data_IF_598233961778
#
_entry.id   IF_598233961778
#
_cell.length_a   1.000
_cell.length_b   1.000
_cell.length_c   1.000
_cell.angle_alpha   90.00
_cell.angle_beta   90.00
_cell.angle_gamma   90.00
#
_symmetry.space_group_name_H-M   'P 1'
#
loop_
_entity.id
_entity.type
_entity.pdbx_description
1 polymer ?
#
# COMPACT_ATOMS: atom_id res chain seq x y z
N UNK A 1 24.97 -1.67 -21.97
CA UNK A 1 25.08 -2.35 -20.19
C UNK A 1 23.05 -1.71 -20.21
N UNK A 2 22.67 -2.69 -19.81
CA UNK A 2 20.44 -2.30 -19.94
C UNK A 2 20.54 -1.09 -18.67
N UNK A 3 19.85 -0.75 -18.96
CA UNK A 3 19.39 0.50 -17.96
C UNK A 3 18.53 0.35 -17.06
N UNK A 4 18.82 0.33 -15.86
CA UNK A 4 17.83 0.09 -14.82
C UNK A 4 16.66 0.64 -15.33
N UNK A 5 15.72 -0.40 -15.31
CA UNK A 5 13.98 -0.19 -16.22
C UNK A 5 13.78 0.68 -14.66
N UNK A 6 13.01 1.72 -14.90
CA UNK A 6 12.03 2.63 -14.47
C UNK A 6 11.30 1.46 -13.60
N UNK A 7 11.07 1.06 -12.11
CA UNK A 7 10.01 0.38 -11.67
C UNK A 7 8.87 0.92 -11.57
N UNK A 8 8.00 1.66 -12.54
CA UNK A 8 6.87 2.60 -11.93
C UNK A 8 5.99 1.08 -11.80
N UNK A 9 4.98 2.48 -10.90
CA UNK A 9 3.84 1.20 -10.02
C UNK A 9 2.53 0.77 -10.68
N UNK A 10 2.01 1.35 -11.84
CA UNK A 10 1.65 0.11 -12.82
C UNK A 10 2.76 -0.78 -13.63
N UNK A 11 3.81 -0.46 -13.55
CA UNK A 11 4.50 -1.71 -14.15
C UNK A 11 5.21 -2.63 -12.75
N UNK A 12 5.21 -1.90 -11.59
CA UNK A 12 5.00 -2.93 -10.82
C UNK A 12 4.44 -4.17 -10.53
N UNK A 13 3.20 -3.93 -11.04
CA UNK A 13 2.28 -5.54 -11.36
C UNK A 13 2.68 -5.81 -12.84
N UNK A 14 3.45 -4.94 -13.39
CA UNK A 14 4.27 -5.63 -14.89
C UNK A 14 5.32 -6.50 -14.48
N UNK A 15 6.10 -6.03 -13.30
CA UNK A 15 7.54 -6.31 -13.00
C UNK A 15 7.59 -7.36 -11.83
N UNK A 16 6.74 -7.76 -11.45
CA UNK A 16 6.41 -8.79 -10.41
C UNK A 16 6.66 -9.85 -11.33
N UNK A 17 6.77 -9.78 -12.90
CA UNK A 17 6.99 -10.89 -13.98
C UNK A 17 8.44 -10.98 -14.29
N UNK A 18 9.22 -10.03 -13.83
CA UNK A 18 11.14 -10.31 -13.96
C UNK A 18 12.20 -10.26 -12.88
N UNK A 19 11.60 -10.20 -11.74
CA UNK A 19 12.46 -10.82 -10.11
C UNK A 19 12.32 -11.81 -10.14
N UNK A 20 11.59 -12.86 -10.61
CA UNK A 20 11.25 -14.31 -10.67
C UNK A 20 12.65 -15.50 -10.80
N UNK A 21 14.05 -15.12 -11.07
CA UNK A 21 14.72 -15.68 -11.28
C UNK A 21 16.43 -14.96 -10.89
N UNK A 22 16.48 -15.21 -9.53
CA UNK A 22 17.48 -15.37 -8.64
C UNK A 22 17.30 -15.86 -7.27
N UNK A 23 17.37 -16.56 -6.62
CA UNK A 23 18.06 -18.14 -6.39
C UNK A 23 17.89 -19.50 -6.26
N UNK A 24 17.59 -20.30 -7.07
CA UNK A 24 17.99 -21.59 -6.66
C UNK A 24 17.08 -22.20 -6.03
N UNK A 25 16.26 -23.33 -6.49
CA UNK A 25 17.18 -24.47 -7.11
C UNK A 25 17.19 -25.88 -6.24
N UNK A 26 17.09 -26.77 -5.95
CA UNK A 26 15.83 -27.97 -6.97
C UNK A 26 16.15 -29.41 -6.50
N UNK A 27 15.26 -30.22 -6.75
CA UNK A 27 15.51 -31.31 -6.71
C UNK A 27 14.90 -32.37 -5.66
N UNK A 28 14.51 -33.44 -5.49
CA UNK A 28 14.64 -34.69 -4.90
C UNK A 28 13.13 -35.35 -3.99
N UNK A 29 12.57 -36.85 -5.02
CA UNK A 29 11.88 -37.93 -4.71
C UNK A 29 12.27 -38.10 -3.19
N UNK A 30 10.70 -38.73 -2.69
CA UNK A 30 10.96 -39.80 -1.96
C UNK A 30 9.31 -40.02 -1.43
N UNK A 31 8.74 -41.17 -1.71
CA UNK A 31 7.59 -41.36 -1.18
C UNK A 31 7.11 -42.29 -0.08
N UNK A 32 6.25 -42.77 -0.18
CA UNK A 32 5.21 -43.78 0.61
C UNK A 32 4.77 -43.95 1.90
N UNK A 33 3.59 -44.67 2.15
CA UNK A 33 3.06 -45.10 3.58
C UNK A 33 2.23 -44.23 3.95
N UNK A 34 0.37 -44.45 3.97
CA UNK A 34 -0.12 -46.00 4.23
C UNK A 34 -0.38 -45.54 6.07
N UNK A 35 -1.34 -45.47 6.53
CA UNK A 35 -2.60 -45.98 6.46
C UNK A 35 -3.62 -45.63 7.28
N UNK A 36 -5.44 -45.83 7.25
CA UNK A 36 -5.74 -46.15 8.24
C UNK A 36 -6.68 -45.75 9.86
N UNK A 37 -7.84 -45.59 9.92
CA UNK A 37 -8.90 -46.05 10.60
C UNK A 37 -9.11 -44.48 12.01
N UNK A 38 -10.73 -44.53 12.08
CA UNK A 38 -11.91 -44.88 11.86
C UNK A 38 -12.20 -44.76 13.02
N UNK A 39 -14.08 -44.68 12.15
CA UNK A 39 -15.14 -44.31 13.17
C UNK A 39 -15.26 -43.03 14.32
N UNK A 40 -16.84 -42.26 14.08
CA UNK A 40 -17.71 -42.53 14.21
C UNK A 40 -18.82 -41.85 14.59
N UNK A 41 -20.28 -42.30 14.20
CA UNK A 41 -21.36 -41.50 15.07
C UNK A 41 -21.78 -40.06 15.29
N UNK A 42 -22.83 -39.09 13.99
CA UNK A 42 -24.18 -39.35 14.53
C UNK A 42 -24.53 -38.39 15.65
N UNK A 43 -25.36 -37.31 15.89
CA UNK A 43 -26.92 -37.52 15.47
C UNK A 43 -26.82 -35.65 15.38
N UNK A 44 -27.82 -35.93 14.84
CA UNK A 44 -29.33 -34.16 14.45
C UNK A 44 -29.15 -33.23 15.02
N UNK A 45 -29.81 -32.16 14.85
CA UNK A 45 -31.09 -31.79 14.23
C UNK A 45 -31.60 -31.06 14.44
N UNK A 46 -32.04 -30.00 13.86
CA UNK A 46 -33.20 -28.60 14.24
C UNK A 46 -33.16 -27.58 15.18
N UNK A 47 -33.52 -26.37 14.98
CA UNK A 47 -34.03 -25.66 14.13
C UNK A 47 -34.56 -24.39 14.54
N UNK A 48 -34.94 -23.16 14.05
CA UNK A 48 -36.28 -22.07 14.07
C UNK A 48 -35.66 -20.95 14.84
N UNK A 49 -35.50 -20.00 14.09
CA UNK A 49 -36.30 -18.57 13.96
C UNK A 49 -36.38 -17.54 15.27
N UNK A 50 -36.46 -16.39 14.80
CA UNK A 50 -37.48 -15.08 15.38
C UNK A 50 -36.38 -14.28 15.82
N UNK A 51 -36.54 -12.87 15.72
CA UNK A 51 -37.38 -12.14 14.77
C UNK A 51 -38.04 -10.63 15.73
N UNK A 52 -37.35 -9.57 15.61
CA UNK A 52 -37.96 -8.27 15.83
C UNK A 52 -37.79 -7.38 17.35
N UNK A 53 -37.28 -6.43 16.93
CA UNK A 53 -37.75 -4.75 17.53
C UNK A 53 -37.11 -4.36 18.32
N UNK A 54 -36.32 -3.29 18.72
CA UNK A 54 -37.03 -2.15 19.02
C UNK A 54 -36.78 -1.52 20.49
N UNK A 55 -35.60 -0.63 20.79
CA UNK A 55 -36.40 0.57 22.19
C UNK A 55 -35.18 1.01 22.72
N UNK A 56 -35.14 1.91 22.78
CA UNK A 56 -34.05 3.12 23.03
C UNK A 56 -33.74 3.43 24.01
N UNK A 57 -32.18 3.65 24.63
CA UNK A 57 -31.96 4.48 25.50
C UNK A 57 -30.70 5.48 25.74
N UNK A 58 -30.75 6.85 26.05
CA UNK A 58 -29.75 7.97 25.43
C UNK A 58 -28.32 7.39 26.80
N UNK A 59 -27.38 7.28 26.80
CA UNK A 59 -26.66 6.59 27.60
C UNK A 59 -24.45 7.11 27.20
N UNK A 60 -24.23 8.23 27.23
CA UNK A 60 -23.28 9.00 26.89
C UNK A 60 -22.20 8.18 27.18
N UNK A 61 -21.33 8.13 26.31
CA UNK A 61 -19.85 7.77 25.82
C UNK A 61 -19.40 8.00 24.56
N UNK A 62 -18.77 8.65 24.29
CA UNK A 62 -18.25 9.16 23.01
C UNK A 62 -16.85 8.02 22.58
N UNK A 63 -17.85 6.66 21.92
CA UNK A 63 -17.14 5.05 21.84
C UNK A 63 -17.02 5.68 19.91
N UNK A 64 -15.79 6.15 20.18
CA UNK A 64 -15.22 6.39 18.64
C UNK A 64 -15.88 5.25 17.47
N UNK A 65 -16.90 5.91 16.85
CA UNK A 65 -17.63 4.87 15.84
C UNK A 65 -16.27 4.25 14.66
N UNK A 66 -16.54 3.19 14.99
CA UNK A 66 -15.04 2.30 13.77
C UNK A 66 -15.15 3.17 12.32
N UNK A 67 -14.22 3.86 11.50
CA UNK A 67 -14.42 4.17 10.03
C UNK A 67 -14.05 2.85 9.49
N UNK A 68 -15.41 2.60 8.61
CA UNK A 68 -15.56 1.64 7.89
C UNK A 68 -15.52 1.85 6.08
N UNK A 69 -15.36 1.44 5.37
CA UNK A 69 -15.06 1.95 3.63
C UNK A 69 -15.50 0.94 3.29
N UNK A 70 -15.73 1.30 1.64
CA UNK A 70 -16.02 0.65 0.13
C UNK A 70 -14.94 1.01 -0.78
N UNK A 71 -14.69 -0.64 -1.34
CA UNK A 71 -14.07 -0.07 -2.19
C UNK A 71 -14.61 -0.80 -3.83
N UNK A 72 -14.76 -0.07 -4.45
CA UNK A 72 -15.01 -0.24 -6.59
C UNK A 72 -13.90 -0.82 -7.27
N UNK A 73 -14.26 -1.79 -7.79
CA UNK A 73 -13.10 -1.30 -9.29
C UNK A 73 -13.70 -0.27 -9.85
N UNK A 74 -12.59 -0.28 -10.66
CA UNK A 74 -13.03 0.87 -12.42
C UNK A 74 -13.62 -0.27 -12.90
N UNK A 75 -14.37 0.54 -14.18
CA UNK A 75 -14.76 -0.24 -14.98
C UNK A 75 -14.46 -0.87 -16.07
N UNK A 76 -13.83 -0.98 -16.92
CA UNK A 76 -12.51 -0.93 -17.67
C UNK A 76 -11.34 -0.98 -17.45
N UNK A 77 -10.33 -1.79 -17.41
CA UNK A 77 -8.91 -1.54 -17.25
C UNK A 77 -8.54 -0.42 -18.26
N UNK A 78 -7.71 0.79 -17.45
CA UNK A 78 -7.41 2.15 -18.65
C UNK A 78 -6.29 2.09 -19.34
N UNK A 79 -6.25 1.59 -20.64
CA UNK A 79 -5.25 1.29 -21.39
C UNK A 79 -4.38 2.73 -22.05
N UNK A 80 -4.93 3.48 -21.68
CA UNK A 80 -3.91 4.56 -21.84
C UNK A 80 -3.71 5.94 -20.34
N UNK A 81 -3.30 6.89 -20.39
CA UNK A 81 -2.86 8.12 -19.08
C UNK A 81 -3.87 8.81 -19.42
N UNK A 82 -5.15 8.77 -20.77
CA UNK A 82 -6.39 9.87 -20.73
C UNK A 82 -7.43 9.35 -20.11
N UNK A 83 -7.24 8.00 -20.56
CA UNK A 83 -8.46 6.63 -19.56
C UNK A 83 -8.56 6.76 -18.16
N UNK A 84 -7.06 6.39 -17.79
CA UNK A 84 -6.91 6.77 -16.38
C UNK A 84 -7.63 7.91 -15.42
N UNK A 85 -7.20 9.18 -15.82
CA UNK A 85 -7.21 10.48 -15.74
C UNK A 85 -8.71 10.40 -15.26
N UNK A 86 -9.44 10.28 -17.10
CA UNK A 86 -10.64 10.30 -16.87
C UNK A 86 -12.17 9.37 -15.73
N UNK A 87 -11.26 8.13 -15.88
CA UNK A 87 -12.12 7.17 -14.90
C UNK A 87 -11.59 7.60 -13.29
N UNK A 88 -10.35 8.14 -13.05
CA UNK A 88 -10.16 8.23 -11.81
C UNK A 88 -10.84 9.80 -11.18
N UNK A 89 -11.12 10.69 -12.81
CA UNK A 89 -12.13 12.38 -11.89
C UNK A 89 -13.54 11.73 -11.89
N UNK A 90 -14.16 10.61 -12.57
CA UNK A 90 -15.31 10.05 -12.84
C UNK A 90 -15.17 9.54 -10.86
N UNK A 91 -14.87 8.88 -10.76
CA UNK A 91 -14.66 8.15 -9.51
C UNK A 91 -14.51 9.18 -7.91
N UNK A 92 -13.94 10.10 -8.29
CA UNK A 92 -13.67 11.39 -7.75
C UNK A 92 -14.27 12.55 -7.54
N UNK A 93 -15.38 12.25 -8.52
CA UNK A 93 -16.50 12.97 -8.27
C UNK A 93 -17.43 12.47 -7.75
N UNK A 94 -17.72 11.22 -7.86
CA UNK A 94 -18.32 10.59 -6.94
C UNK A 94 -18.03 10.17 -5.56
N UNK A 95 -16.96 10.80 -5.20
CA UNK A 95 -16.25 10.69 -3.57
C UNK A 95 -14.93 9.35 -3.26
N UNK A 96 -14.81 8.78 -4.77
CA UNK A 96 -13.97 7.37 -4.35
C UNK A 96 -12.54 7.96 -4.62
N UNK A 97 -11.47 7.86 -3.64
CA UNK A 97 -10.27 8.06 -4.38
C UNK A 97 -9.45 6.79 -5.00
N UNK A 98 -8.87 7.06 -5.82
CA UNK A 98 -7.88 5.90 -6.47
C UNK A 98 -7.26 5.19 -5.57
N UNK A 99 -7.51 4.01 -4.67
CA UNK A 99 -6.78 3.53 -4.02
C UNK A 99 -4.96 2.63 -4.67
N UNK A 100 -5.31 1.74 -5.54
CA UNK A 100 -4.01 1.64 -5.86
C UNK A 100 -4.84 0.68 -7.59
N UNK A 101 -4.06 0.69 -8.37
CA UNK A 101 -3.76 -0.68 -9.87
C UNK A 101 -3.20 -1.58 -9.06
N UNK A 102 -4.21 -3.15 -8.53
CA UNK A 102 -3.99 -4.49 -8.13
C UNK A 102 -4.09 -5.78 -9.64
N UNK A 103 -3.11 -6.50 -9.63
CA UNK A 103 -2.89 -7.22 -10.61
C UNK A 103 -3.79 -8.80 -9.78
N UNK A 104 -4.60 -9.06 -10.99
CA UNK A 104 -5.43 -10.28 -10.79
C UNK A 104 -4.99 -12.00 -11.30
N UNK A 105 -6.02 -12.48 -11.73
CA UNK A 105 -5.03 -13.86 -11.87
C UNK A 105 -4.21 -13.46 -13.08
N UNK A 106 -3.34 -14.25 -13.28
CA UNK A 106 -2.41 -14.25 -14.33
C UNK A 106 -2.71 -15.52 -15.28
N UNK A 107 -3.04 -14.79 -16.48
CA UNK A 107 -3.62 -16.12 -17.64
C UNK A 107 -2.09 -16.23 -19.01
N UNK A 108 -2.30 -16.69 -20.14
CA UNK A 108 -1.45 -16.56 -21.11
C UNK A 108 -1.11 -15.99 -21.51
N UNK A 109 -1.74 -14.82 -21.74
CA UNK A 109 -2.15 -13.61 -22.89
C UNK A 109 -1.70 -12.17 -21.79
N UNK A 110 -1.18 -12.51 -20.07
CA UNK A 110 -1.23 -11.28 -19.28
C UNK A 110 -1.73 -11.54 -18.32
N UNK A 111 -1.45 -10.71 -17.17
CA UNK A 111 -1.95 -10.25 -16.03
C UNK A 111 -3.29 -9.69 -16.30
N UNK A 112 -4.75 -9.85 -15.32
CA UNK A 112 -5.41 -9.25 -15.40
C UNK A 112 -4.92 -7.82 -14.84
N UNK A 113 -5.28 -6.38 -15.18
CA UNK A 113 -5.16 -5.45 -14.12
C UNK A 113 -6.37 -4.50 -13.88
N UNK A 114 -6.59 -3.99 -12.76
CA UNK A 114 -8.02 -3.07 -12.06
C UNK A 114 -7.58 -2.13 -11.13
N UNK A 115 -7.94 -1.13 -11.47
CA UNK A 115 -7.69 -0.12 -10.81
C UNK A 115 -8.63 0.14 -9.64
N UNK A 116 -8.61 -0.11 -8.36
CA UNK A 116 -9.28 -0.03 -7.12
C UNK A 116 -9.53 1.62 -6.83
N UNK A 117 -10.77 1.67 -6.31
CA UNK A 117 -10.66 3.35 -5.52
C UNK A 117 -11.46 2.71 -4.35
N UNK A 118 -11.97 3.50 -3.31
CA UNK A 118 -12.41 3.67 -1.93
C UNK A 118 -13.21 4.86 -1.43
N UNK A 119 -13.66 4.49 -1.13
CA UNK A 119 -14.90 5.79 0.13
C UNK A 119 -14.43 5.13 1.70
N UNK A 120 -14.87 5.95 2.50
CA UNK A 120 -15.07 5.74 3.88
C UNK A 120 -15.92 6.52 4.39
N UNK A 121 -16.34 6.04 5.80
CA UNK A 121 -16.98 6.79 6.77
C UNK A 121 -16.79 8.17 7.71
N UNK A 122 -15.63 8.54 7.44
CA UNK A 122 -14.75 9.56 8.03
C UNK A 122 -14.64 10.81 7.24
N UNK A 123 -14.76 10.22 5.61
CA UNK A 123 -14.41 11.36 4.38
C UNK A 123 -15.55 11.33 3.88
N UNK A 124 -16.93 11.17 4.07
CA UNK A 124 -17.91 10.94 3.06
C UNK A 124 -18.47 12.40 2.71
N UNK A 125 -18.80 12.50 1.65
CA UNK A 125 -18.76 13.44 0.86
C UNK A 125 -17.63 14.60 0.44
N UNK A 126 -16.20 13.85 0.55
CA UNK A 126 -15.18 14.31 -0.22
C UNK A 126 -15.25 14.23 -1.42
N UNK A 127 -14.37 14.82 -2.31
CA UNK A 127 -14.52 14.78 -4.30
C UNK A 127 -13.21 14.82 -4.16
N UNK A 128 -12.51 14.03 -5.14
CA UNK A 128 -11.13 14.26 -5.38
C UNK A 128 -10.89 14.51 -7.42
N UNK A 129 -10.04 14.87 -7.58
CA UNK A 129 -9.49 15.35 -8.93
C UNK A 129 -8.15 14.91 -8.80
N UNK A 130 -7.64 14.42 -10.14
CA UNK A 130 -6.52 13.82 -11.16
C UNK A 130 -6.36 14.52 -11.87
N UNK A 131 -4.89 15.00 -12.05
CA UNK A 131 -3.73 15.42 -12.78
C UNK A 131 -2.71 14.29 -13.30
N UNK A 132 -1.82 14.08 -14.42
CA UNK A 132 -0.99 13.54 -14.98
C UNK A 132 -0.16 14.08 -15.91
N UNK A 133 0.25 14.88 -15.16
CA UNK A 133 1.62 15.59 -16.60
C UNK A 133 2.47 14.40 -16.77
N UNK A 134 3.06 14.74 -17.88
CA UNK A 134 4.74 14.02 -18.43
C UNK A 134 5.37 13.66 -16.93
N UNK A 135 6.15 12.90 -16.98
CA UNK A 135 7.53 12.60 -15.78
C UNK A 135 8.32 13.50 -15.86
N UNK A 136 8.97 13.71 -15.22
CA UNK A 136 10.37 14.91 -15.73
C UNK A 136 12.24 14.31 -15.26
N UNK A 137 12.67 14.53 -16.37
CA UNK A 137 13.72 13.44 -16.68
C UNK A 137 15.55 13.73 -16.37
N UNK A 138 15.05 14.48 -14.88
CA UNK A 138 15.97 14.90 -13.86
C UNK A 138 15.44 14.74 -12.60
N UNK A 139 15.92 14.36 -11.09
CA UNK A 139 15.53 14.25 -9.87
C UNK A 139 14.68 15.93 -9.85
N UNK A 140 16.10 17.15 -9.87
CA UNK A 140 15.74 18.30 -9.87
C UNK A 140 14.09 18.89 -10.89
N UNK A 141 13.93 18.76 -11.94
CA UNK A 141 13.18 19.01 -12.51
C UNK A 141 11.69 18.15 -11.90
N UNK A 142 12.20 16.73 -11.35
CA UNK A 142 10.20 16.05 -11.14
C UNK A 142 10.63 16.83 -9.70
N UNK A 143 11.19 17.00 -8.82
CA UNK A 143 11.03 18.15 -7.47
C UNK A 143 10.58 19.22 -8.02
N UNK A 144 11.00 20.16 -8.94
CA UNK A 144 10.36 21.35 -9.34
C UNK A 144 8.36 21.23 -9.71
N UNK A 145 8.24 19.93 -10.52
CA UNK A 145 7.22 19.57 -10.69
C UNK A 145 6.35 19.57 -9.43
N UNK A 146 6.97 18.13 -8.41
CA UNK A 146 6.06 18.10 -7.55
C UNK A 146 5.69 19.29 -6.52
N UNK A 147 6.64 20.40 -6.48
CA UNK A 147 6.34 21.68 -5.82
C UNK A 147 5.44 22.29 -6.47
N UNK A 148 5.78 22.87 -7.93
CA UNK A 148 4.36 22.72 -8.67
C UNK A 148 2.97 22.68 -8.22
N UNK A 149 2.86 21.36 -8.26
CA UNK A 149 1.67 20.74 -7.96
C UNK A 149 1.27 20.86 -6.20
N UNK A 150 2.28 20.52 -5.95
CA UNK A 150 1.59 20.41 -4.30
C UNK A 150 1.45 21.65 -3.68
N UNK A 151 1.96 22.91 -4.40
CA UNK A 151 1.68 24.74 -4.16
C UNK A 151 0.06 24.73 -4.67
N UNK A 152 -0.44 23.57 -5.33
CA UNK A 152 -1.76 24.06 -5.99
C UNK A 152 -2.80 22.40 -5.45
N UNK A 153 -2.46 22.20 -4.26
CA UNK A 153 -2.77 21.62 -3.50
C UNK A 153 -3.05 19.40 -3.76
N UNK A 154 -2.03 19.39 -5.05
CA UNK A 154 -2.32 17.88 -5.52
C UNK A 154 -0.72 16.95 -4.96
N UNK A 155 -1.42 16.12 -3.95
CA UNK A 155 -0.53 15.40 -3.32
C UNK A 155 0.41 14.20 -5.06
N UNK A 156 1.44 14.28 -4.99
CA UNK A 156 2.29 13.29 -5.97
C UNK A 156 1.71 11.39 -5.33
N UNK A 157 0.85 10.49 -5.99
CA UNK A 157 0.49 9.47 -5.77
C UNK A 157 1.94 8.58 -6.17
N UNK A 158 1.98 8.28 -7.52
CA UNK A 158 2.49 7.69 -8.40
C UNK A 158 3.26 7.66 -9.80
N UNK A 159 3.95 7.06 -10.60
CA UNK A 159 4.07 7.11 -11.63
C UNK A 159 3.40 6.24 -12.29
N UNK A 160 2.67 6.55 -13.35
CA UNK A 160 1.85 5.29 -14.29
C UNK A 160 2.58 5.47 -15.62
N UNK A 161 2.46 4.35 -16.28
CA UNK A 161 2.66 4.04 -17.38
C UNK A 161 1.71 2.63 -17.99
N UNK A 162 1.94 2.58 -19.32
CA UNK A 162 0.93 2.09 -19.97
C UNK A 162 1.93 0.84 -21.12
N UNK A 163 1.47 0.52 -22.26
CA UNK A 163 1.90 -0.05 -23.42
C UNK A 163 3.19 0.64 -24.11
N UNK A 164 3.68 1.48 -23.74
CA UNK A 164 4.61 2.95 -24.11
C UNK A 164 5.61 3.19 -22.76
N UNK A 165 6.73 2.14 -22.57
CA UNK A 165 7.71 2.62 -21.58
C UNK A 165 8.32 4.09 -21.37
N UNK A 166 8.52 4.67 -22.23
CA UNK A 166 8.79 6.38 -22.51
C UNK A 166 7.82 6.92 -22.30
N UNK A 167 6.44 6.13 -21.96
CA UNK A 167 5.21 7.89 -21.94
C UNK A 167 4.66 7.24 -20.39
N UNK A 168 5.98 8.01 -19.60
CA UNK A 168 5.56 7.92 -18.53
C UNK A 168 4.79 9.07 -17.72
N UNK A 169 4.02 9.13 -16.65
CA UNK A 169 3.29 9.99 -16.45
C UNK A 169 3.02 10.07 -15.01
N UNK A 170 3.52 10.99 -14.06
CA UNK A 170 3.23 11.42 -12.37
C UNK A 170 2.13 12.08 -12.25
N UNK A 171 1.42 11.03 -11.13
CA UNK A 171 -0.22 11.09 -10.96
C UNK A 171 -0.11 12.15 -9.39
N UNK A 172 -0.97 12.81 -10.31
CA UNK A 172 -1.31 13.55 -8.55
C UNK A 172 -2.90 13.55 -8.32
N UNK A 173 -2.91 13.69 -7.00
CA UNK A 173 -4.18 13.38 -6.65
C UNK A 173 -4.86 14.82 -5.76
N UNK A 174 -5.56 15.85 -5.89
CA UNK A 174 -6.27 16.63 -5.07
C UNK A 174 -7.58 16.55 -4.56
N UNK A 175 -7.58 16.63 -2.78
CA UNK A 175 -9.36 16.90 -2.30
C UNK A 175 -9.60 18.03 -2.29
N UNK A 176 -10.72 18.23 -3.36
CA UNK A 176 -11.38 19.10 -3.54
C UNK A 176 -11.94 19.82 -2.32
N UNK A 177 -12.53 19.11 -1.21
CA UNK A 177 -13.22 19.37 0.16
C UNK A 177 -12.23 20.16 0.68
N UNK A 178 -10.60 20.07 1.06
CA UNK A 178 -9.75 20.60 1.48
C UNK A 178 -8.94 22.11 0.96
N UNK A 179 -8.37 22.34 1.68
CA UNK A 179 -7.22 24.07 1.21
C UNK A 179 -5.85 22.92 1.86
N UNK A 180 -5.40 21.53 1.64
CA UNK A 180 -4.24 21.72 1.53
C UNK A 180 -3.21 21.44 0.45
N UNK A 181 -1.98 21.80 1.08
CA UNK A 181 -0.74 22.18 0.28
C UNK A 181 0.09 21.19 0.59
N UNK A 182 1.06 21.12 -0.60
CA UNK A 182 2.49 20.18 -0.41
C UNK A 182 3.44 20.87 -0.98
N UNK A 183 4.50 20.47 0.04
CA UNK A 183 5.93 20.54 -0.54
C UNK A 183 6.77 19.32 -0.15
N UNK A 184 7.69 19.25 -0.88
CA UNK A 184 8.24 18.18 -1.36
C UNK A 184 9.81 18.65 -0.90
N UNK A 185 10.89 17.31 -0.70
CA UNK A 185 12.11 17.09 -0.28
C UNK A 185 12.31 15.89 -1.01
N UNK A 186 14.34 15.91 -1.54
CA UNK A 186 14.34 14.60 -1.80
C UNK A 186 15.66 14.89 -1.52
N UNK A 187 16.30 13.57 -0.83
CA UNK A 187 17.50 13.47 0.06
C UNK A 187 18.47 12.28 -1.21
N UNK A 188 19.41 12.82 -1.84
CA UNK A 188 20.82 12.09 -1.87
C UNK A 188 22.13 12.38 -0.98
N UNK A 189 22.79 11.12 -1.57
CA UNK A 189 22.47 9.74 -1.60
C UNK A 189 21.77 9.14 -1.01
N UNK A 190 21.44 8.29 -0.53
CA UNK A 190 20.43 7.51 -0.28
C UNK A 190 21.27 6.34 0.90
N UNK A 191 20.23 6.97 2.02
CA UNK A 191 21.27 5.99 3.32
C UNK A 191 21.64 4.19 2.90
N UNK A 192 22.38 3.57 3.25
CA UNK A 192 22.78 2.63 3.01
C UNK A 192 23.05 1.46 4.36
N UNK A 193 22.60 2.26 5.19
CA UNK A 193 22.56 1.34 6.72
C UNK A 193 21.17 1.71 7.14
N UNK A 194 21.17 1.00 8.54
CA UNK A 194 19.53 1.40 8.78
C UNK A 194 20.30 2.36 9.91
N UNK A 195 21.20 2.64 10.10
CA UNK A 195 21.44 3.94 11.67
C UNK A 195 20.80 4.77 10.78
N UNK A 196 22.03 5.10 9.72
CA UNK A 196 22.52 6.03 8.61
C UNK A 196 20.58 6.58 8.01
N UNK A 197 19.68 5.59 7.75
CA UNK A 197 18.62 5.53 7.01
C UNK A 197 17.62 6.48 8.62
N UNK A 198 17.75 6.07 9.61
CA UNK A 198 16.91 6.11 10.61
C UNK A 198 17.39 7.84 10.93
N UNK A 199 18.40 7.88 10.96
CA UNK A 199 18.66 9.57 11.27
C UNK A 199 18.41 10.36 9.99
N UNK A 200 17.94 9.90 8.88
CA UNK A 200 17.86 10.66 7.83
C UNK A 200 16.13 10.89 8.19
N UNK A 201 15.65 9.85 8.21
CA UNK A 201 14.20 9.58 8.36
C UNK A 201 13.63 10.79 9.08
N UNK A 202 14.62 10.61 10.36
CA UNK A 202 13.71 10.77 11.70
C UNK A 202 14.19 12.44 11.45
N UNK A 203 15.50 12.72 11.02
CA UNK A 203 15.74 14.31 10.53
C UNK A 203 14.64 15.05 9.73
N UNK A 204 14.37 14.21 8.55
CA UNK A 204 13.22 14.88 7.66
C UNK A 204 12.00 15.24 8.34
N UNK A 205 11.10 13.91 9.41
CA UNK A 205 9.81 13.77 10.22
C UNK A 205 9.92 14.84 11.31
N UNK A 206 10.93 14.94 11.73
CA UNK A 206 10.90 16.11 12.98
C UNK A 206 10.79 17.57 12.13
N UNK A 207 10.91 18.03 11.13
CA UNK A 207 10.51 19.18 9.97
C UNK A 207 8.78 18.99 9.41
N UNK A 208 8.20 17.98 9.75
CA UNK A 208 7.03 17.60 9.07
C UNK A 208 7.30 17.18 7.76
N UNK A 209 8.00 16.64 7.14
CA UNK A 209 8.52 15.76 5.41
C UNK A 209 8.38 14.36 6.03
N UNK A 210 6.72 13.70 5.99
CA UNK A 210 6.75 12.53 6.09
C UNK A 210 7.79 11.82 4.48
N UNK A 211 7.96 10.40 4.55
CA UNK A 211 8.28 9.68 3.70
C UNK A 211 8.26 9.03 3.30
N UNK A 212 7.69 9.14 1.35
CA UNK A 212 6.84 8.73 0.26
C UNK A 212 7.80 7.37 0.01
N UNK A 213 9.22 6.97 -0.06
CA UNK A 213 9.73 5.98 -0.10
C UNK A 213 10.97 6.28 -1.48
N UNK A 214 11.66 5.12 -2.21
CA UNK A 214 13.12 5.49 -2.64
C UNK A 214 12.18 6.49 -4.19
N UNK A 215 12.99 6.67 -4.81
CA UNK A 215 12.55 7.40 -6.54
C UNK A 215 13.68 7.23 -7.06
N UNK A 216 13.42 6.78 -8.27
CA UNK A 216 14.64 6.43 -9.39
C UNK A 216 14.27 7.29 -10.46
N UNK A 217 15.38 8.46 -10.73
CA UNK A 217 14.96 8.99 -12.04
C UNK A 217 16.23 8.81 -12.96
N UNK A 218 16.12 8.53 -13.80
CA UNK A 218 17.05 8.88 -14.47
C UNK A 218 18.76 8.20 -14.21
N UNK A 219 18.43 7.17 -13.55
CA UNK A 219 19.22 6.10 -13.19
C UNK A 219 19.93 6.75 -11.49
N UNK A 220 18.95 7.88 -11.05
CA UNK A 220 19.91 9.03 -9.66
C UNK A 220 18.52 8.14 -8.79
N UNK A 221 19.22 7.51 -7.90
CA UNK A 221 18.06 7.26 -6.62
C UNK A 221 18.18 7.97 -5.80
N UNK A 222 17.21 8.52 -4.95
CA UNK A 222 16.75 9.27 -3.91
C UNK A 222 15.44 8.86 -2.95
N UNK A 223 15.39 9.22 -1.96
CA UNK A 223 14.49 9.70 -0.74
C UNK A 223 13.47 10.70 -1.03
N UNK A 224 12.14 10.72 -1.50
CA UNK A 224 11.43 10.93 -1.52
C UNK A 224 10.23 11.90 -0.36
N UNK A 225 10.16 12.59 0.05
CA UNK A 225 9.29 13.42 1.16
C UNK A 225 8.46 14.58 0.72
N UNK A 226 7.50 14.44 1.45
CA UNK A 226 6.27 15.45 1.12
C UNK A 226 6.14 15.81 2.98
N UNK A 227 5.52 17.20 2.58
CA UNK A 227 5.42 18.10 4.04
C UNK A 227 3.82 18.51 3.62
N UNK A 228 2.81 17.91 4.22
CA UNK A 228 1.37 18.58 4.30
C UNK A 228 1.57 20.37 5.10
N UNK A 229 0.59 21.36 4.71
CA UNK A 229 0.62 22.77 4.99
C UNK A 229 0.17 22.37 6.55
N UNK A 230 0.23 21.13 7.55
CA UNK A 230 -0.15 21.18 8.86
C UNK A 230 1.67 21.22 9.73
N UNK A 231 1.11 21.15 10.93
CA UNK A 231 1.89 20.76 12.31
C UNK A 231 2.37 19.50 12.33
N UNK A 232 1.70 18.60 11.65
CA UNK A 232 2.24 16.84 11.76
C UNK A 232 3.60 16.73 11.66
N UNK A 233 4.25 15.96 12.73
CA UNK A 233 5.66 15.50 12.53
C UNK A 233 5.55 13.95 12.71
N UNK A 234 6.91 13.85 12.27
CA UNK A 234 6.89 11.84 12.02
C UNK A 234 8.16 11.73 12.76
N UNK A 235 7.77 10.01 13.46
CA UNK A 235 8.96 9.79 13.86
C UNK A 235 8.94 8.51 13.28
N UNK A 236 10.56 8.14 13.13
CA UNK A 236 10.77 6.48 12.37
C UNK A 236 11.42 5.82 13.43
N UNK A 237 11.09 4.17 12.83
CA UNK A 237 11.85 2.95 13.45
C UNK A 237 12.52 2.25 12.88
N UNK A 238 13.08 1.87 11.95
CA UNK A 238 13.92 1.41 11.30
C UNK A 238 14.47 -0.23 12.19
N UNK A 239 13.88 -1.11 11.74
CA UNK A 239 14.38 -2.14 12.26
C UNK A 239 14.68 -3.36 10.93
N UNK A 240 16.20 -3.75 11.38
CA UNK A 240 16.38 -4.78 10.64
C UNK A 240 16.24 -6.46 10.52
N UNK A 241 16.52 -6.56 9.13
CA UNK A 241 15.95 -7.79 8.69
C UNK A 241 17.02 -8.89 8.02
N UNK A 242 16.91 -9.87 8.53
CA UNK A 242 17.54 -10.94 7.45
C UNK A 242 17.55 -10.94 6.17
N UNK A 243 16.19 -10.78 5.23
CA UNK A 243 15.91 -11.03 3.84
C UNK A 243 14.71 -9.74 3.73
N UNK A 244 14.28 -10.12 2.41
CA UNK A 244 13.53 -9.01 2.16
C UNK A 244 11.68 -9.46 2.61
N UNK A 245 11.93 -11.24 2.60
CA UNK A 245 10.76 -11.76 3.13
C UNK A 245 10.72 -12.77 4.14
N UNK A 246 11.20 -11.49 5.46
CA UNK A 246 11.94 -12.16 6.71
C UNK A 246 10.83 -13.12 7.72
N UNK A 247 9.85 -12.68 7.64
CA UNK A 247 8.32 -13.90 7.96
C UNK A 247 8.10 -14.40 7.59
N UNK A 248 8.24 -15.82 8.67
CA UNK A 248 8.30 -17.29 7.74
C UNK A 248 6.95 -17.59 7.14
N UNK A 249 6.07 -16.85 7.51
CA UNK A 249 4.11 -16.67 7.08
C UNK A 249 3.60 -15.62 7.79
N UNK A 250 2.23 -15.66 7.22
CA UNK A 250 1.54 -14.75 7.33
C UNK A 250 1.03 -14.32 9.45
N UNK A 251 1.03 -15.56 10.15
CA UNK A 251 1.18 -15.88 11.63
C UNK A 251 2.50 -14.88 12.10
N UNK A 252 2.95 -15.21 11.90
CA UNK A 252 4.98 -15.12 11.40
C UNK A 252 4.85 -12.97 11.84
N UNK A 253 4.40 -12.70 10.75
CA UNK A 253 4.38 -11.14 10.13
C UNK A 253 3.38 -10.91 11.38
N UNK A 254 1.80 -11.07 11.33
CA UNK A 254 0.84 -10.69 12.55
C UNK A 254 1.47 -10.52 13.74
N UNK A 255 2.47 -11.38 14.08
CA UNK A 255 2.96 -11.70 15.95
C UNK A 255 4.08 -9.99 15.84
N UNK A 256 5.09 -10.50 14.65
CA UNK A 256 5.79 -9.12 14.29
C UNK A 256 5.01 -7.53 14.38
N UNK A 257 3.96 -7.66 14.06
CA UNK A 257 2.95 -6.16 13.29
C UNK A 257 2.03 -5.68 14.89
N UNK A 258 1.77 -6.86 15.69
CA UNK A 258 0.62 -6.89 17.02
C UNK A 258 1.88 -5.68 17.67
N UNK A 259 2.80 -6.26 18.35
CA UNK A 259 3.76 -5.18 19.32
C UNK A 259 3.80 -3.59 18.55
N UNK A 260 4.00 -3.49 17.89
CA UNK A 260 4.31 -2.04 16.95
C UNK A 260 2.69 -1.30 16.66
N UNK A 261 1.58 -1.79 16.45
CA UNK A 261 0.70 -1.72 16.57
C UNK A 261 -0.14 -0.88 18.11
N UNK A 262 0.15 -1.98 18.40
CA UNK A 262 -0.29 -1.23 19.87
C UNK A 262 0.36 -0.21 20.59
N UNK A 263 1.69 -0.18 19.88
CA UNK A 263 2.46 1.06 20.32
C UNK A 263 1.84 2.41 19.30
N UNK A 264 1.34 2.23 18.37
CA UNK A 264 0.79 2.88 17.53
C UNK A 264 1.44 3.46 16.00
N UNK A 265 2.52 2.45 15.85
CA UNK A 265 3.58 2.53 14.83
C UNK A 265 2.89 1.97 13.79
N UNK A 266 2.76 2.83 12.85
CA UNK A 266 2.25 2.31 11.23
C UNK A 266 3.86 1.93 10.18
N UNK A 267 3.53 0.70 9.81
CA UNK A 267 4.76 -0.05 9.02
C UNK A 267 4.28 0.84 7.83
N UNK A 268 5.85 1.05 7.00
CA UNK A 268 5.53 1.66 5.69
C UNK A 268 6.75 0.98 5.18
N UNK A 269 6.65 -0.64 5.14
CA UNK A 269 6.86 -1.60 4.53
C UNK A 269 8.69 -1.81 4.54
N UNK A 270 9.05 -2.96 4.10
CA UNK A 270 10.18 -3.08 4.02
C UNK A 270 11.61 -2.26 2.83
N UNK A 271 12.51 -2.12 3.27
CA UNK A 271 13.62 -1.77 2.56
C UNK A 271 14.44 -2.32 2.07
N UNK A 272 14.76 -2.26 1.12
CA UNK A 272 16.58 -2.98 0.82
C UNK A 272 17.45 -1.76 0.88
N UNK A 273 18.75 -1.90 1.53
CA UNK A 273 19.60 -0.79 1.70
C UNK A 273 21.02 -1.11 1.19
N UNK A 274 21.58 -0.45 0.58
CA UNK A 274 23.06 -0.69 -0.75
C UNK A 274 22.71 -0.49 -2.24
N UNK A 275 24.43 -0.58 -2.38
CA UNK A 275 23.92 -0.58 -4.04
C UNK A 275 24.29 -2.15 -4.63
N UNK A 276 24.28 -2.83 -3.80
CA UNK A 276 24.86 -4.60 -4.53
C UNK A 276 23.23 -5.07 -3.97
N UNK A 277 22.97 -5.51 -5.31
CA UNK A 277 21.49 -6.07 -5.15
C UNK A 277 21.99 -7.34 -4.95
N UNK A 278 23.09 -7.98 -4.65
CA UNK A 278 23.10 -9.99 -4.11
C UNK A 278 23.31 -9.56 -2.00
N UNK A 279 23.86 -8.57 -1.63
CA UNK A 279 23.96 -8.38 -0.55
C UNK A 279 23.65 -6.79 0.15
N UNK A 280 22.29 -6.80 -0.19
CA UNK A 280 21.09 -5.93 0.34
C UNK A 280 21.02 -5.93 1.98
N UNK A 281 21.31 -4.65 2.76
CA UNK A 281 20.83 -4.54 3.93
C UNK A 281 19.34 -4.20 4.08
N UNK A 282 18.11 -5.62 4.86
CA UNK A 282 16.79 -5.36 4.79
C UNK A 282 16.52 -4.58 5.70
N UNK A 283 15.68 -3.89 5.77
CA UNK A 283 14.89 -3.22 6.96
C UNK A 283 13.62 -3.33 6.66
N UNK A 284 12.81 -3.26 7.97
CA UNK A 284 11.24 -2.52 8.20
C UNK A 284 11.66 -1.15 8.54
N UNK A 285 10.86 -0.49 7.82
CA UNK A 285 10.31 1.06 8.20
C UNK A 285 9.44 0.63 8.87
N UNK A 286 9.08 1.39 10.59
CA UNK A 286 7.95 2.04 10.76
C UNK A 286 7.77 3.42 11.03
N UNK A 287 6.52 4.07 10.94
CA UNK A 287 6.86 5.78 11.31
C UNK A 287 5.27 5.82 12.32
N UNK A 288 5.68 6.80 13.24
CA UNK A 288 4.22 7.17 13.68
C UNK A 288 4.63 8.32 13.84
N UNK A 289 3.21 8.95 13.41
CA UNK A 289 2.73 10.41 13.24
C UNK A 289 2.39 10.83 14.50
N UNK A 290 2.55 12.41 14.42
CA UNK A 290 2.01 13.22 15.30
C UNK A 290 0.46 13.17 16.21
N UNK A 291 -0.08 12.99 14.65
CA UNK A 291 -1.38 12.93 14.72
C UNK A 291 -2.19 11.72 14.95
N UNK A 292 -1.48 10.49 15.21
CA UNK A 292 -1.77 9.01 15.22
C UNK A 292 -2.03 9.32 17.09
N UNK A 293 -3.44 9.14 17.47
CA UNK A 293 -3.92 8.71 18.24
C UNK A 293 -4.29 7.55 18.92
N UNK A 294 -3.89 6.47 19.82
CA UNK A 294 -3.88 5.01 20.32
C UNK A 294 -3.23 3.83 19.41
N UNK A 295 -3.28 2.89 19.44
CA UNK A 295 -3.04 1.66 18.74
C UNK A 295 -3.63 1.72 17.13
N UNK A 296 -2.98 0.91 16.05
CA UNK A 296 -3.31 0.68 15.25
C UNK A 296 -3.40 -0.97 15.01
N UNK A 297 -4.16 -1.23 14.73
CA UNK A 297 -4.57 -2.58 14.71
C UNK A 297 -4.04 -3.53 13.12
N UNK A 298 -3.04 -4.05 13.12
CA UNK A 298 -3.16 -5.31 11.61
C UNK A 298 -4.06 -6.05 11.66
N UNK A 299 -4.61 -6.73 10.19
CA UNK A 299 -4.72 -8.09 10.15
C UNK A 299 -3.98 -8.68 8.86
N UNK A 300 -3.17 -9.52 9.26
CA UNK A 300 -2.66 -10.08 8.12
C UNK A 300 -3.51 -11.53 7.60
N UNK A 301 -3.64 -11.94 6.61
CA UNK A 301 -4.26 -12.59 5.70
C UNK A 301 -3.36 -13.69 4.63
N UNK A 302 -3.56 -14.25 4.49
CA UNK A 302 -2.68 -15.79 3.27
C UNK A 302 -3.40 -15.05 2.23
N UNK A 303 -3.06 -14.66 0.89
CA UNK A 303 -3.63 -14.14 -0.32
C UNK A 303 -2.64 -15.03 -1.21
N UNK A 304 -3.79 -15.82 -2.26
CA UNK A 304 -3.62 -16.02 -3.24
C UNK A 304 -2.65 -15.19 -4.21
N UNK A 305 -1.78 -15.54 -4.95
CA UNK A 305 -1.24 -14.93 -5.64
C UNK A 305 -1.60 -14.53 -6.85
N UNK A 306 -2.77 -15.64 -7.23
CA UNK A 306 -3.75 -15.70 -8.48
C UNK A 306 -4.87 -14.83 -7.98
N UNK A 307 -5.43 -14.53 -7.02
CA UNK A 307 -6.49 -13.77 -6.56
C UNK A 307 -7.62 -13.50 -8.10
N UNK A 308 -8.29 -13.48 -8.43
CA UNK A 308 -9.25 -12.90 -9.37
C UNK A 308 -9.37 -11.54 -8.62
N UNK A 309 -9.23 -10.09 -9.69
CA UNK A 309 -9.76 -8.82 -9.07
C UNK A 309 -11.11 -8.41 -8.46
N UNK A 310 -11.93 -9.17 -8.80
CA UNK A 310 -13.48 -9.72 -8.04
C UNK A 310 -13.14 -10.63 -6.63
N UNK A 311 -12.41 -11.48 -6.12
CA UNK A 311 -12.19 -12.34 -5.11
C UNK A 311 -11.34 -10.80 -4.18
N UNK A 312 -10.27 -9.98 -4.95
CA UNK A 312 -9.42 -9.29 -4.07
C UNK A 312 -10.68 -8.18 -3.69
N UNK A 313 -11.53 -7.79 -4.76
CA UNK A 313 -12.63 -6.68 -4.08
C UNK A 313 -13.21 -6.81 -3.08
N UNK A 314 -13.64 -8.26 -3.12
CA UNK A 314 -14.56 -9.48 -2.16
C UNK A 314 -14.04 -9.22 -0.65
N UNK A 315 -13.20 -9.52 -0.61
CA UNK A 315 -11.91 -9.64 0.44
C UNK A 315 -11.41 -7.82 1.14
N UNK A 316 -11.34 -7.04 0.29
CA UNK A 316 -11.24 -5.64 0.64
C UNK A 316 -12.48 -5.21 1.70
N UNK A 317 -13.57 -5.44 0.88
CA UNK A 317 -14.90 -4.96 1.15
C UNK A 317 -15.32 -5.58 2.69
N UNK A 318 -15.29 -6.93 3.02
CA UNK A 318 -15.48 -7.95 3.87
C UNK A 318 -14.66 -7.22 5.19
N UNK A 319 -13.28 -6.82 4.49
CA UNK A 319 -12.28 -5.87 5.67
C UNK A 319 -12.88 -4.77 6.03
N UNK A 320 -13.03 -4.10 5.02
CA UNK A 320 -13.18 -2.33 4.96
C UNK A 320 -14.51 -2.26 5.96
N UNK A 321 -15.36 -3.14 5.69
CA UNK A 321 -16.85 -3.22 6.83
C UNK A 321 -16.52 -3.52 8.32
N UNK A 322 -15.42 -3.66 8.57
CA UNK A 322 -14.74 -4.09 10.03
C UNK A 322 -13.85 -3.31 10.49
N UNK A 323 -13.44 -2.06 9.24
CA UNK A 323 -12.44 -1.15 9.70
C UNK A 323 -11.14 -0.84 9.49
N UNK A 324 -11.03 -2.66 8.63
CA UNK A 324 -9.44 -2.98 8.14
C UNK A 324 -9.32 -2.13 6.78
N UNK A 325 -8.44 -1.22 6.29
CA UNK A 325 -8.05 -0.96 4.67
C UNK A 325 -7.25 -1.72 4.20
N UNK A 326 -7.36 -2.35 3.17
CA UNK A 326 -6.12 -2.80 2.44
C UNK A 326 -4.92 -1.77 2.42
N UNK A 327 -3.73 -2.49 2.84
CA UNK A 327 -2.46 -1.80 2.80
C UNK A 327 -1.58 -2.17 1.77
N UNK A 328 -1.21 -3.26 1.78
CA UNK A 328 -0.16 -3.91 1.09
C UNK A 328 0.05 -5.40 0.96
N UNK A 329 0.25 -5.80 -0.22
CA UNK A 329 0.60 -7.57 -0.19
C UNK A 329 2.07 -7.49 0.36
N UNK A 330 2.49 -8.65 0.54
CA UNK A 330 3.56 -9.02 0.97
C UNK A 330 3.96 -10.50 1.07
N UNK A 331 5.46 -10.65 0.42
CA UNK A 331 5.90 -11.67 0.45
C UNK A 331 6.26 -12.15 1.63
N UNK A 332 5.63 -13.99 2.01
CA UNK A 332 7.13 -14.25 2.98
C UNK A 332 7.60 -15.73 2.87
N UNK A 333 8.53 -16.02 3.90
CA UNK A 333 9.63 -16.72 3.29
C UNK A 333 9.43 -18.22 3.05
N UNK A 334 8.13 -18.26 3.22
CA UNK A 334 6.83 -19.66 2.87
C UNK A 334 6.65 -19.50 0.81
N UNK A 335 7.17 -18.68 0.60
CA UNK A 335 7.26 -18.49 -0.66
C UNK A 335 5.55 -17.87 -1.16
N UNK A 336 4.48 -17.27 -0.70
CA UNK A 336 3.41 -16.98 -0.63
C UNK A 336 3.32 -15.73 -0.24
N UNK A 337 2.02 -15.08 -0.54
CA UNK A 337 2.02 -13.37 -0.24
C UNK A 337 0.51 -13.44 0.33
N UNK A 338 0.76 -12.52 1.10
CA UNK A 338 -0.03 -12.23 2.84
C UNK A 338 -0.42 -11.03 2.04
N UNK A 339 -1.66 -10.69 2.73
CA UNK A 339 -2.42 -9.05 2.74
C UNK A 339 -2.27 -8.34 3.94
N UNK A 340 -1.83 -7.40 3.85
CA UNK A 340 -1.35 -6.59 5.24
C UNK A 340 -2.92 -5.66 5.16
N UNK A 341 -3.78 -5.66 5.74
CA UNK A 341 -4.77 -4.79 6.10
C UNK A 341 -4.76 -4.24 7.61
N UNK A 342 -5.09 -2.47 7.64
CA UNK A 342 -5.01 -1.99 8.52
C UNK A 342 -5.64 -0.90 9.14
N UNK A 343 -6.04 -0.93 10.68
CA UNK A 343 -7.23 -0.19 11.11
C UNK A 343 -7.11 1.26 12.08
N UNK A 344 -7.70 2.06 12.36
CA UNK A 344 -7.10 3.17 12.65
C UNK A 344 -5.92 4.18 12.84
N UNK A 345 -5.22 3.56 12.10
CA UNK A 345 -3.94 4.73 11.12
C UNK A 345 -5.05 6.08 10.88
N UNK A 346 -4.26 7.08 11.58
CA UNK A 346 -4.53 8.38 10.87
C UNK A 346 -4.45 9.04 9.71
N UNK A 347 -3.29 8.41 8.82
CA UNK A 347 -3.51 8.64 7.72
C UNK A 347 -2.84 7.35 6.94
N UNK A 348 -3.60 6.36 6.39
CA UNK A 348 -2.75 5.98 5.43
C UNK A 348 -2.27 5.93 4.20
N UNK A 349 -0.88 5.94 4.19
CA UNK A 349 -0.25 6.33 2.64
C UNK A 349 0.83 4.77 2.15
N UNK A 350 0.65 4.53 1.66
CA UNK A 350 1.32 2.62 1.01
C UNK A 350 2.43 3.39 0.85
N UNK A 351 3.95 3.04 1.31
CA UNK A 351 5.46 3.12 0.34
C UNK A 351 4.97 2.90 -1.34
N UNK A 352 4.57 2.06 -1.72
CA UNK A 352 4.40 1.12 -3.28
C UNK A 352 2.75 1.76 -3.94
N UNK A 353 2.04 2.34 -3.00
CA UNK A 353 0.96 2.98 -3.82
C UNK A 353 0.55 4.42 -3.59
N UNK A 354 0.99 5.18 -2.91
CA UNK A 354 0.98 6.38 -2.40
C UNK A 354 -0.09 6.71 -1.59
N UNK A 355 -0.49 7.75 -1.69
CA UNK A 355 -2.13 8.24 -0.57
C UNK A 355 -2.95 7.52 -1.49
N UNK A 356 -3.79 6.53 0.01
CA UNK A 356 -5.30 6.22 -0.48
C UNK A 356 -6.52 6.93 0.59
N UNK A 357 -6.18 8.08 1.13
CA UNK A 357 -6.93 8.89 1.61
C UNK A 357 -5.76 10.05 2.46
N UNK A 358 -6.35 11.05 2.26
CA UNK A 358 -5.77 12.55 2.71
C UNK A 358 -6.27 12.51 4.08
#
# INVERSE_FOLDING_TARGET
MPSLMQITRRTAALLLISTLAACGGGGGDGGSGGSNGGGGGSEGGGGNTGGGNTGGGNGGGTGNQAVTGTYKMGGQTATSHAQMQDAANSMGADGYALFSSLAGSVGPTGSEIGDFYLTDTAHAGRKFSYVNPAAQPSRTAFLAQLNQQGSSGYMYKSDAVFSDVSDIRSVYVKDNSRSDQFSYRTVTPVATTAEAFATELNGQGAEGYRYLGPQIVNNELFSLYAKRNDSVTYTYQVDKLGSASSAADAAAMRTRLAPKGADGWFIRGTQGLGSDPMNMNYVDVFEKSSAQNGAIEYLVEASAGSDSLTTQLNNMNANAAKGFFYFSGIMTADGKTSTIYVKNSAWLINPLAGVTFP
#
